data_IF_832408991519
#
_entry.id   IF_832408991519
#
_cell.length_a   1.000
_cell.length_b   1.000
_cell.length_c   1.000
_cell.angle_alpha   90.00
_cell.angle_beta   90.00
_cell.angle_gamma   90.00
#
_symmetry.space_group_name_H-M   'P 1'
#
loop_
_entity.id
_entity.type
_entity.pdbx_description
1 polymer ?
#
# COMPACT_ATOMS: atom_id res chain seq x y z
N UNK A 1 60.34 -5.09 -24.38
CA UNK A 1 59.62 -5.25 -23.31
C UNK A 1 57.84 -4.80 -23.09
N UNK A 2 57.14 -5.89 -22.77
CA UNK A 2 55.68 -5.89 -23.38
C UNK A 2 55.63 -4.50 -21.94
N UNK A 3 54.66 -3.70 -22.68
CA UNK A 3 53.63 -3.02 -21.15
C UNK A 3 52.64 -2.38 -22.17
N UNK A 4 51.56 -3.53 -22.06
CA UNK A 4 49.99 -3.66 -22.24
C UNK A 4 49.07 -2.74 -21.68
N UNK A 5 49.04 -1.48 -21.85
CA UNK A 5 48.93 0.03 -21.16
C UNK A 5 46.94 -0.25 -21.06
N UNK A 6 46.71 -0.91 -20.05
CA UNK A 6 44.98 -1.65 -19.58
C UNK A 6 44.44 -0.31 -19.95
N UNK A 7 43.36 -0.57 -20.40
CA UNK A 7 42.39 -0.07 -21.13
C UNK A 7 41.25 0.94 -19.55
N UNK A 8 40.75 2.26 -19.79
CA UNK A 8 40.32 3.16 -19.31
C UNK A 8 39.52 2.24 -18.59
N UNK A 9 38.98 1.98 -17.66
CA UNK A 9 37.37 1.52 -16.57
C UNK A 9 37.10 2.47 -16.77
N UNK A 10 36.15 2.82 -17.70
CA UNK A 10 35.04 3.89 -17.44
C UNK A 10 34.28 3.53 -16.14
N UNK A 11 34.84 3.98 -15.27
CA UNK A 11 33.82 3.41 -13.71
C UNK A 11 32.66 3.63 -13.77
N UNK A 12 31.61 2.33 -14.58
CA UNK A 12 30.44 2.56 -14.40
C UNK A 12 29.60 2.16 -12.72
N UNK A 13 29.17 3.11 -11.98
CA UNK A 13 29.06 2.78 -11.27
C UNK A 13 27.49 2.36 -11.05
N UNK A 14 27.52 0.83 -11.11
CA UNK A 14 25.87 0.31 -11.19
C UNK A 14 24.82 0.73 -9.77
N UNK A 15 24.12 1.25 -10.21
CA UNK A 15 23.43 1.86 -9.13
C UNK A 15 22.95 0.18 -8.47
N UNK A 16 23.27 0.15 -7.70
CA UNK A 16 22.92 -1.23 -6.53
C UNK A 16 21.48 -1.44 -6.09
N UNK A 17 20.79 -0.31 -6.38
CA UNK A 17 19.46 -0.65 -5.79
C UNK A 17 18.16 0.69 -6.20
N UNK A 18 17.52 0.54 -7.12
CA UNK A 18 16.21 2.16 -6.44
C UNK A 18 15.26 1.67 -5.06
N UNK A 19 15.24 2.50 -4.43
CA UNK A 19 14.22 1.82 -3.34
C UNK A 19 13.50 3.41 -3.35
N UNK A 20 12.03 3.21 -3.80
CA UNK A 20 10.64 3.87 -3.84
C UNK A 20 10.09 3.64 -3.04
N UNK A 21 9.89 4.38 -1.80
CA UNK A 21 9.03 4.23 -1.09
C UNK A 21 7.65 5.56 -1.10
N UNK A 22 6.60 5.12 -1.42
CA UNK A 22 5.32 5.72 -1.40
C UNK A 22 4.35 5.32 -0.67
N UNK A 23 4.45 5.91 0.46
CA UNK A 23 3.27 5.82 1.82
C UNK A 23 2.09 6.32 1.28
N UNK A 24 1.26 6.27 0.68
CA UNK A 24 0.34 7.04 0.41
C UNK A 24 -0.92 7.19 1.21
N UNK A 25 -1.77 7.66 0.75
CA UNK A 25 -2.25 8.39 1.21
C UNK A 25 -2.95 8.29 3.00
N UNK A 26 -2.93 8.89 4.08
CA UNK A 26 -3.29 8.93 5.56
C UNK A 26 -4.55 9.74 5.56
N UNK A 27 -5.72 8.89 5.38
CA UNK A 27 -7.02 9.71 5.68
C UNK A 27 -7.65 9.37 6.81
N UNK A 28 -7.87 9.64 7.39
CA UNK A 28 -8.72 10.14 8.98
C UNK A 28 -9.94 10.15 8.90
N UNK A 29 -10.66 9.12 9.31
CA UNK A 29 -12.37 8.95 8.59
C UNK A 29 -12.92 8.63 10.28
N UNK A 30 -13.97 9.59 10.71
CA UNK A 30 -14.75 8.72 11.86
C UNK A 30 -16.06 8.53 11.33
N UNK A 31 -16.17 7.46 11.69
CA UNK A 31 -17.90 6.68 11.75
C UNK A 31 -18.72 5.73 12.88
N UNK A 32 -19.63 5.46 12.55
CA UNK A 32 -20.62 5.06 13.49
C UNK A 32 -20.29 3.69 13.26
N UNK A 33 -19.98 2.71 14.71
CA UNK A 33 -20.33 1.13 14.15
C UNK A 33 -21.54 0.77 13.41
N UNK A 34 -21.43 0.32 12.60
CA UNK A 34 -22.67 -0.27 11.46
C UNK A 34 -22.52 0.61 10.43
N UNK A 35 -21.87 1.73 9.90
CA UNK A 35 -21.61 2.66 8.64
C UNK A 35 -20.83 1.65 7.94
N UNK A 36 -20.95 2.01 6.63
CA UNK A 36 -19.67 1.71 5.51
C UNK A 36 -18.97 2.52 5.25
N UNK A 37 -17.75 2.30 5.44
CA UNK A 37 -16.52 3.18 5.06
C UNK A 37 -16.23 3.21 3.58
N UNK A 38 -16.34 4.27 3.38
CA UNK A 38 -15.56 4.29 1.82
C UNK A 38 -14.24 4.82 1.82
N UNK A 39 -13.15 3.98 1.07
CA UNK A 39 -11.55 4.59 1.16
C UNK A 39 -11.52 4.75 -0.40
N UNK A 40 -10.97 6.15 -0.54
CA UNK A 40 -10.09 6.18 -2.06
C UNK A 40 -9.00 5.50 -2.07
N UNK A 41 -8.98 4.79 -3.24
CA UNK A 41 -7.32 4.48 -3.10
C UNK A 41 -6.96 5.32 -4.47
N UNK A 42 -6.62 6.14 -3.81
CA UNK A 42 -6.28 7.75 -4.40
C UNK A 42 -5.34 7.62 -5.66
N UNK A 43 -4.50 6.52 -6.05
CA UNK A 43 -4.23 6.34 -7.70
C UNK A 43 -4.37 4.65 -7.77
N UNK A 44 -4.79 4.75 -9.44
CA UNK A 44 -4.56 3.01 -10.07
C UNK A 44 -3.56 2.67 -9.71
N UNK A 45 -2.42 3.30 -9.06
CA UNK A 45 -0.94 2.17 -8.89
C UNK A 45 -1.08 1.96 -7.20
N UNK A 46 -2.25 1.90 -6.67
CA UNK A 46 -2.41 1.60 -5.23
C UNK A 46 -2.41 -0.07 -4.96
N UNK A 47 -1.79 -0.18 -4.49
CA UNK A 47 -1.72 -1.91 -4.14
C UNK A 47 -2.17 -2.43 -3.50
N UNK A 48 -1.92 -1.76 -2.40
CA UNK A 48 -2.50 -2.81 -0.86
C UNK A 48 -3.36 -1.04 -0.15
N UNK A 49 -4.02 -1.51 0.88
CA UNK A 49 -4.45 -0.88 2.49
C UNK A 49 -3.96 -1.91 3.23
N UNK A 50 -3.09 -1.24 4.14
CA UNK A 50 -2.53 -1.51 5.68
C UNK A 50 -3.39 -1.43 6.73
N UNK A 51 -4.01 -1.62 7.47
CA UNK A 51 -4.02 -1.57 8.82
C UNK A 51 -3.82 -1.85 10.03
N UNK A 52 -3.48 -1.00 11.08
CA UNK A 52 -2.83 -1.10 12.26
C UNK A 52 -4.41 -1.07 13.21
N UNK A 53 -4.97 -1.96 13.99
CA UNK A 53 -6.36 -1.54 15.02
C UNK A 53 -5.28 -0.73 16.27
N UNK A 54 -6.09 -0.52 17.04
CA UNK A 54 -6.23 0.65 17.88
C UNK A 54 -5.26 -0.11 19.14
N UNK A 55 -5.59 -1.46 19.25
CA UNK A 55 -4.98 -2.36 20.65
C UNK A 55 -3.96 -3.27 19.89
N UNK A 56 -3.22 -2.90 18.37
CA UNK A 56 -1.97 -3.59 17.83
C UNK A 56 -1.61 -2.79 17.52
N UNK A 57 0.01 -3.22 17.90
CA UNK A 57 1.59 -2.63 17.21
C UNK A 57 1.79 -3.11 15.71
N UNK A 58 1.21 -4.28 15.58
CA UNK A 58 1.18 -4.87 13.89
C UNK A 58 0.20 -4.16 12.92
N UNK A 59 1.19 -3.98 11.82
CA UNK A 59 -0.18 -3.72 10.98
C UNK A 59 0.30 -4.86 9.75
N UNK A 60 -1.24 -4.92 9.71
CA UNK A 60 -2.16 -5.98 8.92
C UNK A 60 -2.47 -5.61 7.73
N UNK A 61 -1.92 -6.55 6.48
CA UNK A 61 -2.70 -6.23 4.89
C UNK A 61 -4.24 -6.37 5.37
N UNK A 62 -5.08 -4.87 5.13
CA UNK A 62 -6.42 -5.36 5.19
C UNK A 62 -7.30 -5.80 3.78
N UNK A 63 -6.14 -4.90 2.77
CA UNK A 63 -7.07 -5.47 0.99
C UNK A 63 -5.58 -5.63 0.03
N UNK A 64 -5.27 -6.11 -0.71
CA UNK A 64 -4.25 -6.02 -1.67
C UNK A 64 -5.29 -6.27 -3.38
N UNK A 65 -4.60 -5.61 -4.43
CA UNK A 65 -5.08 -5.51 -5.65
C UNK A 65 -4.81 -7.48 -5.92
N UNK A 66 -6.22 -7.51 -6.29
CA UNK A 66 -6.12 -8.95 -6.82
C UNK A 66 -6.94 -9.88 -5.76
N UNK A 67 -6.68 -9.54 -4.67
CA UNK A 67 -7.84 -10.42 -3.42
C UNK A 67 -9.29 -10.03 -3.96
N UNK A 68 -9.58 -11.27 -3.82
CA UNK A 68 -11.37 -11.65 -4.08
C UNK A 68 -11.98 -10.53 -2.85
N UNK A 69 -13.06 -10.14 -3.09
CA UNK A 69 -14.07 -9.14 -2.37
C UNK A 69 -14.43 -9.77 -1.02
N UNK A 70 -14.14 -9.75 -0.25
CA UNK A 70 -15.02 -10.46 1.41
C UNK A 70 -16.47 -10.04 1.42
N UNK A 71 -17.19 -10.62 2.52
CA UNK A 71 -18.38 -9.93 2.36
C UNK A 71 -18.59 -9.13 2.98
N UNK A 72 -17.57 -8.73 3.77
CA UNK A 72 -17.59 -7.13 4.42
C UNK A 72 -16.58 -6.00 3.41
N UNK A 73 -16.01 -6.28 2.46
CA UNK A 73 -14.49 -5.45 1.72
C UNK A 73 -15.06 -6.15 0.24
N UNK A 74 -15.60 -4.49 -0.43
CA UNK A 74 -15.76 -4.60 -1.84
C UNK A 74 -14.84 -3.70 -2.54
N UNK A 75 -14.11 -3.96 -3.89
CA UNK A 75 -13.66 -3.02 -4.53
C UNK A 75 -14.90 -2.26 -5.67
N UNK A 76 -14.55 -0.49 -5.66
CA UNK A 76 -15.70 -0.55 -6.46
C UNK A 76 -15.35 -0.50 -7.96
N UNK A 77 -15.63 -1.14 -8.70
CA UNK A 77 -15.66 -1.50 -10.04
C UNK A 77 -15.22 -0.76 -10.92
N UNK A 78 -15.64 0.90 -11.65
CA UNK A 78 -15.34 1.36 -11.90
C UNK A 78 -14.68 2.95 -11.41
N UNK A 79 -14.39 2.65 -10.01
CA UNK A 79 -13.73 3.75 -9.46
C UNK A 79 -12.23 2.53 -8.29
N UNK A 80 -11.31 3.97 -8.00
CA UNK A 80 -10.35 3.35 -7.34
C UNK A 80 -11.43 3.78 -5.85
N UNK A 81 -11.60 3.05 -5.56
CA UNK A 81 -12.80 2.83 -4.17
C UNK A 81 -12.64 1.70 -3.45
N UNK A 82 -12.85 1.66 -2.38
CA UNK A 82 -12.83 0.58 -1.02
C UNK A 82 -13.17 0.41 -0.30
N UNK A 83 -14.67 0.09 -0.25
CA UNK A 83 -15.75 -0.13 0.95
C UNK A 83 -15.43 -0.84 1.67
N UNK A 84 -15.40 -0.87 3.17
CA UNK A 84 -15.48 -1.57 4.75
C UNK A 84 -17.01 -1.75 5.05
N UNK A 85 -17.67 -2.47 4.31
CA UNK A 85 -19.31 -2.82 5.03
C UNK A 85 -19.53 -3.15 6.44
N UNK A 86 -20.49 -2.54 6.81
CA UNK A 86 -20.65 -2.46 8.74
C UNK A 86 -19.56 -2.62 9.48
N UNK A 87 -19.02 -1.09 9.86
CA UNK A 87 -17.80 -1.06 10.89
C UNK A 87 -17.98 -1.44 12.07
N UNK A 88 -17.17 -2.24 12.58
CA UNK A 88 -17.21 -2.96 14.04
C UNK A 88 -15.80 -2.09 14.67
N UNK A 89 -16.29 -2.10 16.28
CA UNK A 89 -14.95 -1.27 17.13
C UNK A 89 -13.76 -1.75 16.89
N UNK A 90 -13.55 -3.30 16.21
CA UNK A 90 -12.46 -3.50 15.97
C UNK A 90 -11.40 -2.98 15.22
N UNK A 91 -12.77 -2.23 14.01
CA UNK A 91 -12.18 -1.64 13.06
C UNK A 91 -11.00 -0.20 13.32
N UNK A 92 -11.44 0.48 14.39
CA UNK A 92 -10.68 1.34 15.02
C UNK A 92 -9.14 0.89 15.24
N UNK A 93 -8.78 2.27 14.30
CA UNK A 93 -7.03 2.14 14.28
C UNK A 93 -6.44 3.07 13.23
N UNK A 94 -5.39 3.12 12.52
CA UNK A 94 -4.73 3.59 11.66
C UNK A 94 -4.32 3.17 10.40
#
# INVERSE_FOLDING_TARGET
MVVDGVRSKKTRVLIQSVKLSVFDHKSLQSHSPGEDLVLDLHTRHSVRVVFQGRNSSEWSNLWMRGDEDSERLEKHPLREQLTIKKLKSSDEGT
#
